data_IF_140725303300
#
_entry.id   IF_140725303300
#
_cell.length_a   1.000
_cell.length_b   1.000
_cell.length_c   1.000
_cell.angle_alpha   90.00
_cell.angle_beta   90.00
_cell.angle_gamma   90.00
#
_symmetry.space_group_name_H-M   'P 1'
#
loop_
_entity.id
_entity.type
_entity.pdbx_description
1 polymer ?
#
# COMPACT_ATOMS: atom_id res chain seq x y z
N UNK A 1 13.11 28.13 39.57
CA UNK A 1 13.37 26.61 39.02
C UNK A 1 12.44 25.95 38.52
N UNK A 2 11.77 25.65 37.78
CA UNK A 2 10.69 25.80 37.13
C UNK A 2 10.27 24.23 36.82
N UNK A 3 9.74 23.05 37.35
CA UNK A 3 9.50 21.81 37.51
C UNK A 3 8.85 21.76 35.81
N UNK A 4 9.84 21.06 34.84
CA UNK A 4 9.64 20.94 33.50
C UNK A 4 8.86 19.38 33.49
N UNK A 5 7.61 19.09 34.14
CA UNK A 5 7.00 18.19 34.31
C UNK A 5 5.89 17.98 33.14
N UNK A 6 7.08 17.39 31.96
CA UNK A 6 6.38 17.05 30.88
C UNK A 6 5.24 16.02 31.50
N UNK A 7 4.39 16.24 31.29
CA UNK A 7 3.52 15.28 31.57
C UNK A 7 3.01 14.23 30.15
N UNK A 8 3.41 12.75 30.43
CA UNK A 8 3.74 11.91 29.14
C UNK A 8 2.23 11.87 28.99
N UNK A 9 1.39 11.82 27.60
CA UNK A 9 0.50 11.83 27.21
C UNK A 9 0.59 10.60 26.87
N UNK A 10 -0.09 9.37 27.43
CA UNK A 10 -0.18 8.02 27.07
C UNK A 10 -1.45 7.83 26.16
N UNK A 11 -1.09 7.65 24.65
CA UNK A 11 -2.33 7.43 24.04
C UNK A 11 -2.67 5.67 23.81
N UNK A 12 -3.96 5.31 24.13
CA UNK A 12 -4.25 3.87 23.17
C UNK A 12 -4.55 3.79 22.24
N UNK A 13 -4.50 2.46 21.49
CA UNK A 13 -4.42 2.55 19.99
C UNK A 13 -5.33 3.00 19.02
N UNK A 14 -7.08 3.18 19.91
CA UNK A 14 -7.87 3.31 19.67
C UNK A 14 -7.82 5.44 19.23
N UNK A 15 -7.13 5.68 19.94
CA UNK A 15 -6.82 7.66 20.37
C UNK A 15 -6.13 7.78 19.11
N UNK A 16 -5.60 6.61 17.73
CA UNK A 16 -4.84 6.88 17.10
C UNK A 16 -5.40 6.65 15.70
N UNK A 17 -5.05 7.03 14.75
CA UNK A 17 -5.98 6.69 13.28
C UNK A 17 -4.61 6.68 12.44
N UNK A 18 -4.26 5.34 12.58
CA UNK A 18 -2.77 4.57 11.71
C UNK A 18 -3.39 4.49 10.02
N UNK A 19 -2.51 5.93 9.28
CA UNK A 19 -2.85 5.37 7.87
C UNK A 19 -1.18 5.11 7.36
N UNK A 20 -1.07 4.02 6.36
CA UNK A 20 -0.15 3.70 5.94
C UNK A 20 -0.44 3.19 3.85
N UNK A 21 0.81 2.96 3.15
CA UNK A 21 -0.08 3.11 1.87
C UNK A 21 1.51 2.22 1.39
N UNK A 22 0.54 0.80 0.73
CA UNK A 22 1.04 0.29 0.19
C UNK A 22 1.99 0.34 -1.17
N UNK A 23 3.31 0.19 -1.42
CA UNK A 23 3.87 -0.15 -2.44
C UNK A 23 3.80 -0.36 -3.79
N UNK A 24 4.25 0.15 -4.74
CA UNK A 24 3.97 -0.55 -6.32
C UNK A 24 4.82 -1.87 -6.29
N UNK A 25 5.73 -2.01 -5.35
CA UNK A 25 6.10 -3.13 -5.45
C UNK A 25 6.05 -4.45 -4.82
N UNK A 26 4.50 -3.64 -3.87
CA UNK A 26 3.63 -4.92 -3.45
C UNK A 26 2.16 -4.70 -3.77
N UNK A 27 1.96 -4.84 -4.83
CA UNK A 27 0.87 -4.83 -5.96
C UNK A 27 0.89 -6.67 -6.10
N UNK A 28 -0.27 -6.89 -6.05
CA UNK A 28 -0.70 -8.23 -5.84
C UNK A 28 -1.49 -9.40 -5.03
N UNK A 29 -2.62 -9.76 -5.18
CA UNK A 29 -2.82 -10.43 -3.14
C UNK A 29 -2.30 -10.61 -2.88
N UNK A 30 -1.16 -12.02 -2.86
CA UNK A 30 -0.21 -12.57 -1.98
C UNK A 30 0.45 -11.64 -1.09
N UNK A 31 1.22 -10.72 -2.38
CA UNK A 31 2.29 -9.19 -1.63
C UNK A 31 1.51 -8.51 -0.62
N UNK A 32 0.11 -8.25 -1.41
CA UNK A 32 -0.19 -7.07 -0.71
C UNK A 32 -0.75 -7.86 0.89
N UNK A 33 -1.19 -9.19 1.14
CA UNK A 33 -1.55 -9.97 2.17
C UNK A 33 -0.32 -10.11 3.05
N UNK A 34 0.92 -10.47 2.36
CA UNK A 34 2.20 -9.97 3.27
C UNK A 34 2.57 -8.52 3.66
N UNK A 35 2.55 -7.93 2.98
CA UNK A 35 2.55 -6.54 3.00
C UNK A 35 1.77 -5.97 4.26
N UNK A 36 0.46 -5.95 4.21
CA UNK A 36 -0.34 -6.06 5.61
C UNK A 36 -0.04 -6.97 6.75
N UNK A 37 0.35 -8.15 7.01
CA UNK A 37 1.09 -8.82 7.65
C UNK A 37 1.96 -8.12 8.46
N UNK A 38 2.85 -7.42 7.52
CA UNK A 38 4.10 -7.10 8.54
C UNK A 38 3.99 -5.88 8.46
N UNK A 39 2.99 -4.99 8.02
CA UNK A 39 2.46 -3.51 8.83
C UNK A 39 2.12 -3.85 10.13
N UNK A 40 1.22 -4.59 10.19
CA UNK A 40 1.03 -5.02 11.57
C UNK A 40 2.19 -5.40 12.77
N UNK A 41 2.76 -6.20 12.44
CA UNK A 41 3.83 -6.84 13.12
C UNK A 41 4.84 -5.23 13.12
N UNK A 42 5.24 -4.82 12.39
CA UNK A 42 6.21 -3.68 13.06
C UNK A 42 5.49 -2.50 13.36
N UNK A 43 4.12 -1.98 13.78
CA UNK A 43 3.28 -1.27 13.98
C UNK A 43 3.01 -1.87 15.58
N UNK A 44 3.12 -3.06 15.59
CA UNK A 44 2.14 -3.57 17.16
C UNK A 44 0.71 -3.58 17.24
N UNK A 45 0.03 -3.54 16.15
CA UNK A 45 -1.52 -3.31 16.26
C UNK A 45 -1.54 -4.69 15.16
N UNK A 46 -3.53 -5.00 15.83
CA UNK A 46 -3.87 -5.37 14.89
C UNK A 46 -4.82 -5.45 13.63
N UNK A 47 -4.94 -4.07 13.65
CA UNK A 47 -5.99 -3.34 12.67
C UNK A 47 -5.14 -1.78 11.92
N UNK A 48 -5.64 -1.77 10.94
CA UNK A 48 -4.89 0.02 10.04
C UNK A 48 -6.46 0.08 9.98
N UNK A 49 -6.47 1.80 10.53
CA UNK A 49 -7.60 2.29 10.22
C UNK A 49 -7.85 3.06 8.46
N UNK A 50 -6.68 3.01 8.21
CA UNK A 50 -6.43 3.33 6.37
C UNK A 50 -5.29 2.92 5.96
N UNK A 51 -5.74 2.14 4.98
CA UNK A 51 -4.65 1.27 3.76
C UNK A 51 -4.78 1.62 2.32
N UNK A 52 -3.79 2.62 1.82
CA UNK A 52 -3.84 3.07 0.71
C UNK A 52 -2.95 2.31 -0.91
N UNK A 53 -3.65 2.22 -1.58
CA UNK A 53 -2.56 1.85 -2.52
C UNK A 53 -1.73 3.31 -3.19
N UNK A 54 -0.40 2.58 -3.36
CA UNK A 54 0.31 4.17 -2.68
C UNK A 54 0.34 4.61 -4.78
N UNK A 55 0.81 4.32 -5.49
CA UNK A 55 0.56 4.41 -6.88
C UNK A 55 0.11 3.20 -7.87
N UNK A 56 -0.69 3.13 -8.66
CA UNK A 56 -1.21 2.49 -9.64
C UNK A 56 -0.16 1.34 -10.34
N UNK A 57 1.26 2.10 -10.42
CA UNK A 57 1.78 1.01 -11.20
C UNK A 57 3.39 0.86 -10.45
N UNK A 58 4.24 -0.10 -10.97
CA UNK A 58 5.40 -0.04 -10.60
C UNK A 58 6.31 1.29 -11.20
N UNK A 59 7.15 2.47 -10.68
CA UNK A 59 7.24 3.07 -11.94
C UNK A 59 8.60 2.16 -12.59
N UNK A 60 8.77 2.33 -13.72
CA UNK A 60 9.69 1.92 -14.92
C UNK A 60 11.11 1.54 -14.30
N UNK A 61 11.43 2.55 -13.38
CA UNK A 61 12.61 2.32 -13.10
C UNK A 61 12.74 1.25 -11.91
N UNK A 62 11.72 0.58 -11.74
CA UNK A 62 11.49 -0.21 -10.55
C UNK A 62 11.61 -1.98 -11.27
N UNK A 63 11.01 -1.50 -12.21
CA UNK A 63 10.63 -2.63 -13.13
C UNK A 63 11.90 -3.06 -14.45
N UNK A 64 12.99 -2.09 -14.00
CA UNK A 64 14.24 -2.57 -15.57
C UNK A 64 15.03 -3.83 -14.28
N UNK A 65 15.74 -4.35 -14.81
CA UNK A 65 17.03 -5.30 -14.52
C UNK A 65 17.53 -5.01 -13.29
N UNK A 66 18.06 -4.91 -12.24
CA UNK A 66 18.86 -4.83 -11.33
C UNK A 66 19.95 -3.94 -11.67
N UNK A 67 19.84 -2.66 -11.23
CA UNK A 67 21.60 -1.75 -11.64
C UNK A 67 22.74 -2.78 -11.50
N UNK A 68 24.19 -2.59 -12.01
CA UNK A 68 25.06 -3.39 -11.56
C UNK A 68 25.23 -3.27 -10.00
N UNK A 69 24.89 -2.01 -9.23
CA UNK A 69 25.06 -2.08 -7.88
C UNK A 69 23.87 -2.56 -7.05
N UNK A 70 22.95 -2.60 -7.73
CA UNK A 70 22.26 -4.06 -6.88
C UNK A 70 22.73 -4.86 -7.43
N UNK A 71 23.07 -5.59 -8.88
CA UNK A 71 23.59 -7.01 -9.09
C UNK A 71 24.32 -7.60 -7.59
N UNK A 72 25.68 -6.25 -7.70
CA UNK A 72 27.03 -6.58 -6.73
C UNK A 72 26.51 -6.96 -5.57
N UNK A 73 25.43 -6.21 -4.71
CA UNK A 73 24.75 -6.30 -3.70
C UNK A 73 24.01 -7.80 -3.48
N UNK A 74 23.82 -8.27 -4.11
CA UNK A 74 22.84 -9.27 -4.24
C UNK A 74 24.40 -10.41 -4.00
N UNK A 75 24.90 -10.19 -4.57
CA UNK A 75 26.02 -11.22 -4.75
C UNK A 75 27.03 -11.45 -3.54
N UNK A 76 26.84 -10.33 -2.79
CA UNK A 76 27.61 -10.07 -1.83
C UNK A 76 26.72 -10.84 -0.23
N UNK A 77 25.79 -10.66 -0.93
CA UNK A 77 24.45 -10.95 0.09
C UNK A 77 24.56 -12.67 0.37
N UNK A 78 24.84 -13.02 -0.57
CA UNK A 78 24.97 -14.51 -0.65
C UNK A 78 23.48 -15.13 -1.50
N UNK A 79 23.85 -15.31 -2.40
CA UNK A 79 22.96 -16.71 -3.09
C UNK A 79 21.50 -16.89 -2.70
N UNK A 80 20.65 -16.56 -2.70
CA UNK A 80 19.24 -17.11 -3.22
C UNK A 80 19.39 -17.52 -4.39
N UNK A 81 19.25 -18.51 -4.59
CA UNK A 81 18.68 -18.74 -6.79
C UNK A 81 17.86 -18.32 -6.60
N UNK A 82 17.94 -17.45 -8.25
CA UNK A 82 17.48 -16.88 -9.12
C UNK A 82 16.59 -17.68 -9.78
N UNK A 83 16.01 -17.99 -9.49
CA UNK A 83 14.94 -18.41 -10.79
C UNK A 83 14.33 -17.01 -10.98
N UNK A 84 14.38 -17.19 -12.56
CA UNK A 84 13.96 -15.59 -12.99
C UNK A 84 13.03 -15.53 -13.02
N UNK A 85 11.94 -14.64 -11.78
CA UNK A 85 10.67 -14.30 -11.69
C UNK A 85 9.31 -14.40 -13.12
N UNK A 86 8.77 -15.13 -13.04
CA UNK A 86 8.02 -15.25 -14.52
C UNK A 86 7.76 -13.36 -14.57
N UNK A 87 7.47 -13.61 -16.19
CA UNK A 87 7.08 -11.97 -16.37
C UNK A 87 5.88 -11.27 -15.14
N UNK A 88 6.16 -9.97 -14.89
CA UNK A 88 5.20 -9.27 -13.73
C UNK A 88 3.51 -9.27 -14.80
N UNK A 89 2.67 -9.45 -14.11
CA UNK A 89 1.16 -10.30 -14.97
C UNK A 89 0.96 -8.71 -15.13
N UNK A 90 0.02 -8.19 -16.42
CA UNK A 90 -0.66 -7.25 -16.30
C UNK A 90 -0.79 -5.93 -15.46
N UNK A 91 -0.64 -4.83 -15.66
CA UNK A 91 -0.33 -4.00 -14.76
C UNK A 91 -2.28 -4.29 -13.59
N UNK A 92 -2.87 -4.20 -14.78
CA UNK A 92 -4.17 -3.84 -14.52
C UNK A 92 -5.25 -4.96 -13.50
N UNK A 93 -4.57 -6.87 -14.16
CA UNK A 93 -4.80 -7.90 -13.43
C UNK A 93 -3.64 -7.46 -11.35
N UNK A 94 -2.49 -6.95 -11.27
CA UNK A 94 -2.25 -6.51 -10.31
C UNK A 94 -3.14 -5.93 -9.35
N UNK A 95 -3.51 -5.16 -9.62
CA UNK A 95 -4.22 -3.70 -8.91
C UNK A 95 -5.33 -4.68 -9.07
N UNK A 96 -6.22 -5.30 -9.58
CA UNK A 96 -7.76 -6.23 -9.43
C UNK A 96 -7.02 -6.81 -8.25
N UNK A 97 -6.12 -8.11 -8.24
CA UNK A 97 -5.93 -8.59 -7.31
C UNK A 97 -5.51 -8.09 -5.83
N UNK A 98 -4.77 -6.91 -5.89
CA UNK A 98 -4.55 -6.06 -4.55
C UNK A 98 -5.80 -5.58 -4.23
N UNK A 99 -6.91 -4.85 -4.81
CA UNK A 99 -7.92 -4.23 -4.55
C UNK A 99 -8.78 -5.61 -4.00
N UNK A 100 -9.08 -6.29 -4.52
CA UNK A 100 -10.20 -7.56 -4.18
C UNK A 100 -9.29 -7.91 -2.21
N UNK A 101 -8.24 -7.84 -2.64
CA UNK A 101 -7.28 -8.38 -1.34
C UNK A 101 -7.72 -7.60 -0.04
N UNK A 102 -7.71 -6.23 -0.46
CA UNK A 102 -7.95 -4.82 0.67
C UNK A 102 -9.43 -5.05 1.16
N UNK A 103 -9.90 -6.20 -0.23
CA UNK A 103 -11.60 -5.76 0.52
C UNK A 103 -12.08 -6.80 1.53
N UNK A 104 -11.02 -8.13 0.78
CA UNK A 104 -11.29 -9.40 1.95
C UNK A 104 -10.53 -9.15 3.00
N UNK A 105 -9.40 -8.10 3.51
CA UNK A 105 -8.70 -7.76 4.92
C UNK A 105 -9.74 -6.74 5.82
N UNK A 106 -10.74 -6.01 4.65
CA UNK A 106 -11.24 -5.03 5.39
C UNK A 106 -12.64 -5.55 6.03
N UNK A 107 -13.26 -6.45 5.24
CA UNK A 107 -14.26 -7.83 5.76
C UNK A 107 -13.62 -8.38 6.93
N UNK A 108 -12.41 -8.81 6.96
CA UNK A 108 -12.23 -9.25 8.62
C UNK A 108 -11.51 -7.86 9.45
N UNK A 109 -11.82 -6.84 9.34
CA UNK A 109 -11.93 -5.89 10.15
C UNK A 109 -10.24 -5.94 10.32
N UNK A 110 -9.61 -6.30 9.49
CA UNK A 110 -7.94 -6.28 9.84
C UNK A 110 -7.46 -4.59 8.97
N UNK A 111 -8.16 -4.31 7.88
CA UNK A 111 -8.55 -2.67 7.87
C UNK A 111 -9.70 -1.71 7.55
N UNK A 112 -9.50 -1.13 8.54
CA UNK A 112 -10.85 -0.25 8.77
C UNK A 112 -11.91 0.84 7.32
N UNK A 113 -10.61 1.39 6.61
CA UNK A 113 -10.87 2.07 5.84
C UNK A 113 -9.84 1.58 4.64
N UNK A 114 -10.38 1.48 3.34
CA UNK A 114 -9.42 1.48 1.94
C UNK A 114 -9.24 2.62 0.72
N UNK A 115 -8.25 2.68 0.23
CA UNK A 115 -8.59 3.62 -0.39
C UNK A 115 -7.21 3.57 -1.70
N UNK A 116 -6.94 4.55 -2.55
CA UNK A 116 -6.09 4.63 -3.26
C UNK A 116 -5.41 5.88 -3.56
N UNK A 117 -4.45 6.32 -4.02
CA UNK A 117 -3.07 7.38 -3.53
C UNK A 117 -2.70 7.72 -5.57
N UNK A 118 -2.89 8.69 -6.17
CA UNK A 118 -2.00 8.24 -7.55
C UNK A 118 -2.86 8.31 -8.68
N UNK A 119 -4.32 8.15 -8.67
CA UNK A 119 -5.29 7.74 -9.73
C UNK A 119 -6.03 8.56 -9.99
N UNK A 120 -5.60 8.65 -11.45
CA UNK A 120 -6.45 9.74 -12.39
C UNK A 120 -8.50 8.93 -12.55
N UNK A 121 -8.87 9.53 -13.01
CA UNK A 121 -10.62 9.38 -13.50
C UNK A 121 -10.57 7.74 -13.83
N UNK A 122 -9.90 7.43 -14.90
CA UNK A 122 -9.74 6.05 -15.64
C UNK A 122 -9.47 4.98 -14.55
N UNK A 123 -8.61 5.31 -13.98
CA UNK A 123 -7.77 4.23 -12.74
C UNK A 123 -8.86 3.95 -11.87
N UNK A 124 -9.36 5.38 -11.28
CA UNK A 124 -10.67 5.08 -10.70
C UNK A 124 -11.82 3.95 -10.80
N UNK A 125 -12.15 4.28 -11.99
CA UNK A 125 -13.22 3.52 -12.30
C UNK A 125 -13.00 2.29 -13.05
N UNK A 126 -11.66 2.02 -13.40
CA UNK A 126 -11.61 0.54 -13.20
C UNK A 126 -11.53 -0.29 -11.72
N UNK A 127 -11.19 0.70 -10.74
CA UNK A 127 -11.33 -0.06 -9.31
C UNK A 127 -12.86 0.06 -8.92
N UNK A 128 -13.95 0.31 -9.48
CA UNK A 128 -15.19 1.10 -9.30
C UNK A 128 -15.73 -0.20 -9.46
N UNK A 129 -15.52 -0.20 -10.99
CA UNK A 129 -15.78 -1.53 -11.78
C UNK A 129 -15.79 -3.09 -11.62
N UNK A 130 -14.35 -3.27 -10.79
CA UNK A 130 -14.56 -4.87 -9.79
C UNK A 130 -15.26 -4.96 -8.90
N UNK A 131 -16.25 -3.75 -8.18
CA UNK A 131 -17.58 -3.91 -7.56
C UNK A 131 -17.05 -3.97 -6.00
N UNK A 132 -17.81 -4.35 -5.40
CA UNK A 132 -17.61 -4.32 -3.62
C UNK A 132 -17.24 -3.16 -2.97
N UNK A 133 -16.60 -3.28 -2.21
CA UNK A 133 -16.45 -1.35 -1.84
C UNK A 133 -15.86 -0.77 -2.41
N UNK A 134 -16.06 0.54 -2.50
CA UNK A 134 -15.75 1.48 -3.68
C UNK A 134 -14.22 2.38 -2.49
N UNK A 135 -13.42 2.95 -3.22
CA UNK A 135 -12.57 3.61 -2.52
C UNK A 135 -13.17 4.89 -1.65
N UNK A 136 -12.49 4.93 -0.24
CA UNK A 136 -13.32 5.14 0.89
C UNK A 136 -12.53 6.51 0.65
N UNK A 137 -11.25 6.71 0.25
CA UNK A 137 -10.50 7.62 0.37
C UNK A 137 -9.44 7.93 -1.12
N UNK A 138 -9.51 8.88 -1.85
CA UNK A 138 -8.34 9.00 -3.03
C UNK A 138 -7.96 10.37 -2.47
N UNK A 139 -6.13 10.16 -2.29
CA UNK A 139 -4.97 10.86 -1.64
C UNK A 139 -4.32 11.38 -3.86
N UNK A 140 -4.99 12.55 -4.58
CA UNK A 140 -4.12 12.47 -5.31
C UNK A 140 -3.24 13.58 -5.13
N UNK A 141 -1.88 13.79 -5.96
CA UNK A 141 -0.69 14.95 -5.79
C UNK A 141 -1.85 15.96 -6.50
N UNK A 142 -1.67 17.22 -6.30
CA UNK A 142 -2.35 18.33 -6.15
C UNK A 142 -2.47 18.83 -7.75
N UNK A 143 -3.22 18.51 -8.51
CA UNK A 143 -3.28 19.29 -9.80
C UNK A 143 -4.41 19.37 -10.20
N UNK A 144 -5.95 18.03 -10.47
CA UNK A 144 -6.63 18.03 -11.30
C UNK A 144 -7.98 17.48 -10.57
N UNK A 145 -7.86 17.13 -9.35
CA UNK A 145 -8.96 16.70 -8.61
C UNK A 145 -10.39 17.66 -7.95
N UNK A 146 -10.32 18.91 -7.61
CA UNK A 146 -10.84 19.80 -7.21
C UNK A 146 -12.22 19.80 -7.63
N UNK A 147 -12.30 19.28 -9.36
CA UNK A 147 -13.42 19.86 -10.14
C UNK A 147 -14.64 18.70 -10.06
N UNK A 148 -14.22 17.50 -9.29
CA UNK A 148 -15.14 16.31 -9.51
C UNK A 148 -16.15 15.73 -8.02
N UNK A 149 -16.90 17.03 -7.24
CA UNK A 149 -17.09 16.46 -6.07
C UNK A 149 -18.19 18.16 -5.78
N UNK A 150 -18.58 18.22 -7.06
CA UNK A 150 -19.90 18.64 -6.81
C UNK A 150 -21.21 18.58 -7.77
#
# INVERSE_FOLDING_TARGET
>A
MIPFFSKRKFYFREDIFLTTKLRPTDLGGTRCRYAVARFLEELGTNYLDLLLIHAPTVPAILSMAPTPYQQVLLILLGSMKQSHPPLPPPKAKLRAETWQCMQELQKQGVLRSIGVSNYDVALLQEVVNLGGAPPQVTSALQNEMISFLR
#
